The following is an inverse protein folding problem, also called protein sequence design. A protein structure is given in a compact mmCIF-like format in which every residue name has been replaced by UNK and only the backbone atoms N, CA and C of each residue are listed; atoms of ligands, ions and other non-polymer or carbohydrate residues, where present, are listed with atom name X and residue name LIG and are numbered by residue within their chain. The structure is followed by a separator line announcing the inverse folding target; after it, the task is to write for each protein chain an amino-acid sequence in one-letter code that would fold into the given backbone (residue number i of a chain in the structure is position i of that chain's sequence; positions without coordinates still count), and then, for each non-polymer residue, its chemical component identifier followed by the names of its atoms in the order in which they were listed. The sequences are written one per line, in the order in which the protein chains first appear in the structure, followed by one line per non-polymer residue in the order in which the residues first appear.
data_IF_806383993772
#
_entry.id   IF_806383993772
#
_cell.length_a   1.000
_cell.length_b   1.000
_cell.length_c   1.000
_cell.angle_alpha   90.00
_cell.angle_beta   90.00
_cell.angle_gamma   90.00
#
_symmetry.space_group_name_H-M   'P 1'
#
loop_
_entity.id
_entity.type
_entity.pdbx_description
1 polymer ?
#
# COMPACT_ATOMS: atom_id res chain seq x y z
N UNK A 1 -25.65 -7.58 -33.14
CA UNK A 1 -26.61 -6.99 -31.87
C UNK A 1 -25.53 -7.01 -30.64
N UNK A 2 -24.72 -6.89 -30.23
CA UNK A 2 -23.62 -7.22 -29.42
C UNK A 2 -23.63 -6.26 -28.29
N UNK A 3 -22.99 -4.75 -29.19
CA UNK A 3 -22.43 -3.72 -28.64
C UNK A 3 -23.20 -2.97 -27.76
N UNK A 4 -24.65 -3.06 -27.75
CA UNK A 4 -25.69 -2.49 -26.48
C UNK A 4 -25.51 -3.16 -25.35
N UNK A 5 -25.13 -4.27 -25.19
CA UNK A 5 -25.49 -4.84 -23.70
C UNK A 5 -23.88 -4.99 -23.08
N UNK A 6 -22.84 -4.55 -23.97
CA UNK A 6 -21.43 -4.24 -23.45
C UNK A 6 -21.37 -2.87 -22.70
N UNK A 7 -21.88 -1.99 -23.66
CA UNK A 7 -22.09 -0.51 -23.06
C UNK A 7 -22.75 -0.56 -21.73
N UNK A 8 -23.59 -1.58 -21.13
CA UNK A 8 -24.53 -1.62 -20.33
C UNK A 8 -23.90 -1.37 -18.99
N UNK A 9 -22.86 -2.69 -19.34
CA UNK A 9 -21.80 -3.53 -18.56
C UNK A 9 -20.81 -2.57 -17.47
N UNK A 10 -20.32 -0.93 -18.69
CA UNK A 10 -19.53 -0.33 -18.23
C UNK A 10 -19.98 0.72 -17.52
N UNK A 11 -21.48 0.98 -17.88
CA UNK A 11 -22.03 1.63 -17.36
C UNK A 11 -22.11 1.14 -15.65
N UNK A 12 -22.73 -0.17 -15.46
CA UNK A 12 -22.63 -0.56 -14.11
C UNK A 12 -21.62 -0.67 -13.30
N UNK A 13 -20.38 -0.83 -14.01
CA UNK A 13 -19.22 -0.71 -13.36
C UNK A 13 -18.79 0.71 -13.17
N UNK A 14 -19.23 1.77 -13.77
CA UNK A 14 -18.51 2.98 -13.33
C UNK A 14 -19.69 3.61 -12.32
N UNK A 15 -21.63 2.70 -11.95
CA UNK A 15 -21.57 3.50 -11.17
C UNK A 15 -21.68 2.34 -9.82
N UNK A 16 -20.70 1.25 -10.00
CA UNK A 16 -20.26 0.46 -8.78
C UNK A 16 -18.69 1.42 -8.24
N UNK A 17 -17.99 1.90 -8.97
CA UNK A 17 -16.77 2.49 -8.73
C UNK A 17 -17.62 3.72 -8.07
N UNK A 18 -17.99 4.58 -8.59
CA UNK A 18 -18.31 5.65 -7.59
C UNK A 18 -19.39 5.32 -6.65
N UNK A 19 -20.14 4.52 -6.71
CA UNK A 19 -20.99 3.91 -5.40
C UNK A 19 -19.76 3.89 -4.20
N UNK A 20 -19.07 3.05 -4.45
CA UNK A 20 -18.13 2.56 -3.68
C UNK A 20 -16.95 3.75 -3.20
N UNK A 21 -16.72 4.12 -4.23
CA UNK A 21 -16.17 5.47 -3.67
C UNK A 21 -16.67 6.50 -2.47
N UNK A 22 -18.21 6.51 -3.11
CA UNK A 22 -18.49 7.63 -2.09
C UNK A 22 -18.85 6.77 -0.74
N UNK A 23 -19.49 6.01 -0.64
CA UNK A 23 -19.58 4.93 0.77
C UNK A 23 -18.22 5.15 1.50
N UNK A 24 -17.29 4.89 0.81
CA UNK A 24 -15.89 4.62 1.47
C UNK A 24 -15.64 6.24 2.13
N UNK A 25 -15.27 7.33 1.21
CA UNK A 25 -14.83 8.81 1.30
C UNK A 25 -15.94 9.32 2.10
N UNK A 26 -17.34 9.36 1.88
CA UNK A 26 -18.25 10.42 2.30
C UNK A 26 -18.89 9.90 3.49
N UNK A 27 -19.00 8.40 3.36
CA UNK A 27 -20.11 7.85 4.85
C UNK A 27 -18.96 7.51 5.78
N UNK A 28 -18.05 6.86 5.56
CA UNK A 28 -17.09 6.20 5.89
C UNK A 28 -17.26 4.71 6.62
N UNK A 29 -17.48 3.96 5.55
CA UNK A 29 -18.28 3.05 5.70
C UNK A 29 -16.82 1.89 5.46
N UNK A 30 -16.55 0.89 6.30
CA UNK A 30 -15.60 0.12 6.04
C UNK A 30 -15.08 -0.68 4.77
N UNK A 31 -14.09 -0.20 4.06
CA UNK A 31 -13.58 -0.62 2.94
C UNK A 31 -14.16 -2.39 2.55
N UNK A 32 -13.95 -3.16 3.53
CA UNK A 32 -14.11 -4.25 3.34
C UNK A 32 -15.63 -4.91 3.16
N UNK A 33 -16.53 -4.13 4.20
CA UNK A 33 -17.78 -4.31 3.76
C UNK A 33 -18.39 -3.88 2.84
N UNK A 34 -18.17 -2.61 2.29
CA UNK A 34 -18.61 -1.75 0.94
C UNK A 34 -18.22 -2.35 0.16
N UNK A 35 -16.68 -3.08 -0.27
CA UNK A 35 -16.29 -3.76 -1.52
C UNK A 35 -17.52 -5.03 -1.18
N UNK A 36 -17.47 -5.70 -0.48
CA UNK A 36 -18.56 -6.91 -0.38
C UNK A 36 -19.89 -6.53 -1.11
N UNK A 37 -20.70 -5.75 -0.59
CA UNK A 37 -21.71 -5.26 -0.74
C UNK A 37 -21.78 -4.80 -2.30
N UNK A 38 -20.80 -4.03 -2.49
CA UNK A 38 -20.86 -3.58 -4.16
C UNK A 38 -20.27 -4.43 -4.78
N UNK A 39 -19.62 -5.43 -4.51
CA UNK A 39 -19.74 -6.54 -5.77
C UNK A 39 -20.46 -7.67 -5.71
N UNK A 40 -21.65 -7.79 -4.38
CA UNK A 40 -22.58 -8.21 -5.02
C UNK A 40 -23.75 -7.81 -5.49
N UNK A 41 -23.64 -6.44 -4.44
CA UNK A 41 -24.77 -5.77 -5.65
C UNK A 41 -24.49 -5.47 -7.20
N UNK A 42 -23.51 -5.05 -7.51
CA UNK A 42 -22.93 -5.20 -9.12
C UNK A 42 -23.43 -7.07 -10.10
N UNK A 43 -23.06 -7.66 -9.15
CA UNK A 43 -23.16 -9.12 -10.03
C UNK A 43 -24.62 -9.11 -9.93
N UNK A 44 -25.86 -8.53 -8.96
CA UNK A 44 -27.14 -8.76 -9.10
C UNK A 44 -27.47 -8.08 -10.03
N UNK A 45 -26.98 -6.82 -10.38
CA UNK A 45 -27.27 -5.90 -11.60
C UNK A 45 -27.01 -6.01 -12.52
N UNK A 46 -26.16 -7.25 -12.56
CA UNK A 46 -25.37 -7.41 -14.28
C UNK A 46 -26.14 -8.56 -14.46
N UNK A 47 -27.22 -8.86 -14.04
CA UNK A 47 -28.23 -10.00 -14.44
C UNK A 47 -27.73 -11.71 -14.32
N UNK A 48 -26.93 -11.35 -13.44
CA UNK A 48 -26.18 -12.74 -12.56
C UNK A 48 -27.12 -13.64 -11.67
N UNK A 49 -27.45 -14.96 -12.08
CA UNK A 49 -27.96 -15.17 -11.34
C UNK A 49 -28.00 -15.64 -9.51
N UNK A 50 -29.00 -15.49 -8.75
CA UNK A 50 -28.55 -15.46 -7.19
C UNK A 50 -27.81 -16.22 -6.51
N UNK A 51 -28.10 -17.69 -7.66
CA UNK A 51 -27.44 -19.09 -7.07
C UNK A 51 -26.14 -18.91 -6.99
N UNK A 52 -25.96 -18.01 -8.27
CA UNK A 52 -23.98 -18.46 -9.05
C UNK A 52 -23.19 -16.74 -8.24
N UNK A 53 -23.94 -15.92 -7.77
CA UNK A 53 -23.33 -14.70 -7.34
C UNK A 53 -22.01 -14.87 -6.10
N UNK A 54 -22.37 -15.79 -4.84
CA UNK A 54 -21.61 -16.40 -3.90
C UNK A 54 -20.46 -16.87 -4.09
N UNK A 55 -20.70 -18.09 -5.67
CA UNK A 55 -19.39 -18.65 -6.14
C UNK A 55 -18.65 -17.63 -6.74
N UNK A 56 -19.03 -16.84 -6.95
CA UNK A 56 -18.68 -15.90 -8.15
C UNK A 56 -17.40 -14.94 -7.60
N UNK A 57 -18.17 -14.57 -6.46
CA UNK A 57 -17.90 -13.69 -5.32
C UNK A 57 -16.53 -14.08 -4.48
N UNK A 58 -16.48 -15.65 -3.89
CA UNK A 58 -15.56 -16.37 -3.46
C UNK A 58 -14.17 -16.32 -4.06
N UNK A 59 -14.21 -17.25 -5.28
CA UNK A 59 -13.68 -17.06 -6.67
C UNK A 59 -12.75 -16.26 -6.65
N UNK A 60 -13.49 -14.90 -6.92
CA UNK A 60 -12.69 -13.88 -7.26
C UNK A 60 -12.11 -13.33 -5.53
N UNK A 61 -12.22 -13.37 -4.90
CA UNK A 61 -11.41 -13.24 -3.83
C UNK A 61 -10.55 -13.89 -2.91
N UNK A 62 -10.93 -15.44 -3.45
CA UNK A 62 -9.89 -17.17 -3.11
C UNK A 62 -8.84 -16.53 -4.14
N UNK A 63 -8.61 -16.00 -5.51
CA UNK A 63 -8.16 -16.08 -6.46
C UNK A 63 -7.18 -15.17 -5.65
N UNK A 64 -7.52 -13.64 -5.46
CA UNK A 64 -6.79 -12.84 -5.30
C UNK A 64 -5.87 -13.07 -4.11
N UNK A 65 -6.68 -13.76 -2.58
CA UNK A 65 -6.13 -13.82 -1.61
C UNK A 65 -4.76 -15.09 -1.92
N UNK A 66 -5.59 -16.41 -2.23
CA UNK A 66 -4.42 -17.25 -2.58
C UNK A 66 -2.69 -16.73 -3.15
N UNK A 67 -3.09 -15.59 -3.99
CA UNK A 67 -1.51 -15.25 -4.96
C UNK A 67 -1.05 -14.22 -3.61
N UNK A 68 -1.63 -13.15 -2.62
CA UNK A 68 -1.19 -12.11 -2.23
C UNK A 68 -1.03 -12.49 -0.80
N UNK A 69 -1.98 -13.36 0.13
CA UNK A 69 -1.76 -13.61 1.24
C UNK A 69 -1.26 -13.34 2.09
N UNK A 70 0.13 -14.90 1.53
CA UNK A 70 1.02 -15.06 2.15
C UNK A 70 2.05 -13.90 2.66
N UNK A 71 2.30 -13.26 1.45
CA UNK A 71 3.71 -12.32 1.07
C UNK A 71 3.13 -11.33 2.24
N UNK A 72 1.75 -11.07 2.20
CA UNK A 72 1.32 -10.19 3.04
C UNK A 72 1.10 -10.03 4.54
N UNK A 73 0.75 -11.28 4.98
CA UNK A 73 1.12 -11.83 6.35
C UNK A 73 2.00 -12.08 7.10
N UNK A 74 3.11 -12.84 6.43
CA UNK A 74 4.64 -12.47 6.73
C UNK A 74 5.13 -11.13 6.34
N UNK A 75 4.96 -10.31 5.42
CA UNK A 75 5.27 -8.95 5.56
C UNK A 75 5.09 -8.02 6.58
N UNK A 76 3.15 -8.21 6.75
CA UNK A 76 3.06 -8.05 8.28
C UNK A 76 3.50 -8.11 9.75
N UNK A 77 3.61 -9.26 10.07
CA UNK A 77 4.35 -9.65 11.09
C UNK A 77 5.90 -9.55 10.84
N UNK A 78 6.69 -9.45 10.21
CA UNK A 78 8.05 -8.53 10.32
C UNK A 78 7.73 -7.47 10.20
N UNK A 79 7.14 -6.65 9.90
CA UNK A 79 7.05 -4.81 9.98
C UNK A 79 6.70 -4.64 11.27
N UNK A 80 5.85 -5.83 11.72
CA UNK A 80 4.95 -5.56 13.56
C UNK A 80 6.30 -5.79 14.07
N UNK A 81 7.34 -7.20 14.05
CA UNK A 81 8.22 -7.19 14.94
C UNK A 81 9.19 -6.53 14.88
N UNK A 82 9.39 -6.12 13.72
CA UNK A 82 10.66 -4.81 13.83
C UNK A 82 10.09 -3.50 14.72
N UNK A 83 8.81 -3.09 14.41
CA UNK A 83 8.63 -1.80 15.05
C UNK A 83 8.45 -2.38 16.50
N UNK A 84 8.11 -3.52 17.17
CA UNK A 84 8.05 -3.70 18.27
C UNK A 84 9.23 -3.72 18.87
N UNK A 85 10.51 -4.39 18.26
CA UNK A 85 11.44 -4.63 18.67
C UNK A 85 12.90 -3.63 18.96
N UNK A 86 12.02 -2.29 18.41
CA UNK A 86 13.08 -1.26 18.26
C UNK A 86 14.41 -1.57 17.18
N UNK A 87 13.92 -2.12 16.08
CA UNK A 87 14.83 -2.61 15.09
C UNK A 87 14.93 -1.47 14.13
N UNK A 88 13.65 -1.01 14.14
CA UNK A 88 13.58 0.37 13.15
C UNK A 88 14.81 1.61 13.78
N UNK A 89 14.26 1.46 15.08
CA UNK A 89 14.94 3.04 15.59
C UNK A 89 16.92 2.89 15.59
N UNK A 90 17.02 1.56 15.88
CA UNK A 90 18.26 0.97 15.47
C UNK A 90 18.96 1.29 14.43
N UNK A 91 17.95 0.97 13.33
CA UNK A 91 18.38 0.85 11.53
C UNK A 91 19.10 2.36 11.51
N UNK A 92 17.84 3.44 11.97
CA UNK A 92 17.72 4.81 11.47
C UNK A 92 19.14 5.37 12.24
N UNK A 93 18.76 4.72 13.47
CA UNK A 93 20.43 5.59 14.25
C UNK A 93 21.58 5.65 13.79
N UNK A 94 22.14 4.04 12.95
CA UNK A 94 23.40 3.77 12.41
C UNK A 94 23.63 4.52 11.05
N UNK A 95 22.14 4.88 10.20
CA UNK A 95 22.39 5.25 9.39
C UNK A 95 22.35 6.96 9.13
N UNK A 96 21.78 7.82 10.21
CA UNK A 96 22.08 9.14 11.03
C UNK A 96 23.67 9.44 11.46
N UNK A 97 24.18 8.40 12.02
CA UNK A 97 25.71 8.17 12.42
C UNK A 97 26.60 8.06 11.69
N UNK A 98 25.97 7.16 10.50
CA UNK A 98 26.97 7.07 9.09
C UNK A 98 26.91 8.38 7.91
N UNK A 99 25.46 8.56 7.89
CA UNK A 99 25.70 9.80 6.82
C UNK A 99 26.09 11.22 7.28
N UNK A 100 26.13 11.08 8.40
CA UNK A 100 26.53 12.77 8.98
C UNK A 100 25.46 13.93 9.07
N UNK A 101 25.73 14.74 10.16
CA UNK A 101 24.83 15.58 10.22
C UNK A 101 24.56 16.63 9.08
N UNK A 102 25.55 16.88 8.03
CA UNK A 102 25.34 17.90 7.12
C UNK A 102 24.12 16.97 6.11
N UNK A 103 24.22 15.92 6.03
CA UNK A 103 23.17 14.73 4.85
C UNK A 103 22.08 14.20 5.70
N UNK A 104 21.72 14.12 6.53
CA UNK A 104 20.48 14.19 7.39
C UNK A 104 19.16 13.77 6.81
N UNK A 105 18.73 14.80 5.48
CA UNK A 105 18.10 14.83 4.57
C UNK A 105 18.06 13.45 3.74
N UNK A 106 19.50 13.10 3.46
CA UNK A 106 19.29 11.59 2.49
C UNK A 106 19.26 10.07 3.56
N UNK A 107 20.33 10.76 4.58
CA UNK A 107 19.83 10.00 5.99
C UNK A 107 18.55 9.29 5.92
N UNK A 108 17.64 10.49 6.16
CA UNK A 108 15.89 9.87 6.08
C UNK A 108 14.98 9.48 5.15
N UNK A 109 15.54 9.68 3.77
CA UNK A 109 15.26 9.23 2.49
C UNK A 109 15.51 7.50 2.54
N UNK A 110 16.71 6.88 2.89
CA UNK A 110 17.51 5.87 3.01
C UNK A 110 16.56 5.15 4.19
N UNK A 111 16.42 5.91 5.18
CA UNK A 111 15.99 5.27 6.17
C UNK A 111 14.36 4.81 5.87
N UNK A 112 13.58 5.92 5.55
CA UNK A 112 12.26 5.49 5.33
C UNK A 112 11.49 4.62 4.16
N UNK A 113 13.12 4.50 2.77
CA UNK A 113 13.15 3.53 2.53
C UNK A 113 13.31 2.25 2.97
N UNK A 114 14.24 2.02 3.57
CA UNK A 114 14.61 0.52 4.23
C UNK A 114 13.39 0.04 5.11
N UNK A 115 13.25 0.78 6.14
CA UNK A 115 12.21 1.01 7.23
C UNK A 115 10.89 0.84 6.44
N UNK A 116 10.73 1.40 5.51
CA UNK A 116 9.38 1.47 4.84
C UNK A 116 9.08 -0.27 4.02
N UNK A 117 10.32 -0.82 3.63
CA UNK A 117 9.91 -2.32 2.71
C UNK A 117 9.42 -3.43 3.64
N UNK A 118 9.81 -3.63 5.09
CA UNK A 118 8.45 -4.39 5.71
C UNK A 118 7.71 -3.71 6.23
N UNK A 119 7.39 -2.34 6.29
CA UNK A 119 6.29 -1.47 7.39
C UNK A 119 5.61 -1.13 6.35
N UNK A 120 3.72 -0.96 6.57
CA UNK A 120 2.86 -0.12 5.95
C UNK A 120 3.39 1.43 5.73
N UNK A 121 3.15 2.14 5.50
CA UNK A 121 3.14 3.84 5.00
C UNK A 121 2.73 4.50 6.71
N UNK A 122 1.50 4.22 7.20
CA UNK A 122 0.96 4.76 8.23
C UNK A 122 1.80 4.36 9.72
N UNK A 123 2.01 2.90 9.55
CA UNK A 123 3.15 2.87 11.06
C UNK A 123 4.43 2.78 10.48
N UNK A 124 5.39 3.32 9.43
CA UNK A 124 6.31 3.37 9.26
C UNK A 124 6.67 4.82 9.43
N UNK A 125 5.41 5.73 9.32
CA UNK A 125 4.88 7.33 9.35
C UNK A 125 5.30 7.66 10.63
N UNK A 126 4.68 6.83 11.70
CA UNK A 126 4.18 6.92 13.35
C UNK A 126 5.70 6.83 13.65
N UNK A 127 6.30 5.70 13.49
CA UNK A 127 7.33 5.04 14.10
C UNK A 127 8.63 6.32 13.69
N UNK A 128 8.69 6.58 12.78
CA UNK A 128 10.08 7.72 11.80
C UNK A 128 9.61 9.24 12.65
N UNK A 129 8.45 9.36 13.01
CA UNK A 129 8.33 10.64 13.00
C UNK A 129 8.61 11.39 14.67
N UNK A 130 8.99 10.83 15.29
CA UNK A 130 9.95 11.01 16.73
C UNK A 130 10.90 11.06 16.51
N UNK A 131 11.73 10.21 15.69
CA UNK A 131 13.02 9.77 14.86
C UNK A 131 13.47 11.58 14.07
N UNK A 132 12.44 11.79 12.98
CA UNK A 132 12.70 12.60 12.18
C UNK A 132 12.56 14.02 13.41
N UNK A 133 11.79 14.42 14.36
CA UNK A 133 12.47 15.26 14.82
C UNK A 133 13.53 15.15 16.18
N UNK A 134 14.02 14.05 16.26
CA UNK A 134 15.32 13.80 16.81
C UNK A 134 16.22 14.71 16.47
N UNK A 135 16.06 14.08 15.21
CA UNK A 135 17.40 14.24 14.21
C UNK A 135 17.06 15.45 14.20
N UNK A 136 16.29 16.37 13.28
CA UNK A 136 15.93 17.66 13.38
C UNK A 136 16.57 18.86 13.85
N UNK A 137 16.90 18.43 15.93
CA UNK A 137 16.54 19.04 16.72
C UNK A 137 18.26 18.94 16.37
N UNK A 138 18.91 18.08 16.41
CA UNK A 138 20.43 17.31 16.79
C UNK A 138 20.79 18.30 15.84
N UNK A 139 20.71 18.47 14.28
CA UNK A 139 21.34 18.91 13.62
C UNK A 139 21.40 20.42 13.50
N UNK A 140 19.90 21.14 13.90
CA UNK A 140 19.64 22.29 14.13
C UNK A 140 19.00 22.80 12.76
N UNK A 141 18.03 21.92 11.88
CA UNK A 141 17.89 22.23 10.90
C UNK A 141 16.03 22.16 11.07
N UNK A 142 15.26 22.93 10.08
CA UNK A 142 13.81 22.80 9.89
C UNK A 142 13.40 21.34 10.64
N UNK A 143 11.91 20.62 10.71
CA UNK A 143 11.71 19.06 10.68
C UNK A 143 11.23 18.94 9.12
N UNK A 144 10.98 19.84 8.50
CA UNK A 144 10.77 19.98 7.04
C UNK A 144 11.73 19.46 6.06
N UNK A 145 12.99 19.51 6.29
CA UNK A 145 13.85 19.55 5.39
C UNK A 145 14.63 17.74 6.00
N UNK A 146 13.81 17.06 6.84
CA UNK A 146 14.16 15.85 7.69
C UNK A 146 12.67 15.31 7.69
N UNK A 147 11.68 15.90 7.25
CA UNK A 147 10.65 15.22 7.43
C UNK A 147 9.87 14.84 5.83
N UNK A 148 10.21 15.89 5.19
CA UNK A 148 9.54 15.80 3.75
C UNK A 148 10.26 14.75 2.91
N UNK A 149 11.80 14.74 3.17
CA UNK A 149 12.47 13.36 2.55
C UNK A 149 11.95 11.99 3.15
N UNK A 150 11.93 12.10 4.35
CA UNK A 150 11.46 10.91 4.96
C UNK A 150 10.12 10.49 4.47
N UNK A 151 8.69 11.16 4.00
CA UNK A 151 7.58 11.18 3.66
C UNK A 151 7.75 10.61 2.16
N UNK A 152 8.68 11.22 1.29
CA UNK A 152 8.73 10.82 -0.19
C UNK A 152 8.91 9.21 0.23
N UNK A 153 10.16 8.98 0.71
CA UNK A 153 10.98 7.43 1.07
C UNK A 153 9.87 6.43 1.56
N UNK A 154 9.30 7.03 2.32
CA UNK A 154 7.60 5.97 2.80
C UNK A 154 6.42 5.94 1.52
N UNK A 155 6.65 7.25 1.08
CA UNK A 155 5.64 7.16 -0.02
C UNK A 155 5.72 6.19 -1.26
N UNK A 156 7.32 6.37 -1.97
CA UNK A 156 7.73 5.40 -3.33
C UNK A 156 7.76 4.29 -2.72
N UNK A 157 8.24 3.85 -1.48
CA UNK A 157 8.14 1.98 -0.62
C UNK A 157 6.38 1.68 -1.07
N UNK A 158 5.44 2.18 -0.63
CA UNK A 158 4.41 1.81 -0.60
C UNK A 158 3.41 2.44 -1.63
N UNK A 159 3.67 2.70 -2.91
CA UNK A 159 3.41 3.11 -4.03
C UNK A 159 3.79 2.26 -4.78
N UNK A 160 5.39 1.87 -5.04
CA UNK A 160 5.84 1.47 -5.56
C UNK A 160 6.41 -0.31 -5.78
N UNK A 161 6.74 -0.56 -4.17
CA UNK A 161 7.45 -1.53 -3.75
C UNK A 161 6.43 -3.13 -3.71
N UNK A 162 6.55 -3.99 -4.60
CA UNK A 162 5.76 -5.16 -3.69
C UNK A 162 6.17 -5.89 -2.38
N UNK A 163 5.49 -5.89 -1.44
CA UNK A 163 4.67 -7.06 -1.63
C UNK A 163 3.06 -5.79 -1.44
N UNK A 164 3.52 -4.56 -1.59
CA UNK A 164 2.12 -3.84 -1.07
C UNK A 164 0.88 -4.33 -2.28
N UNK A 165 -0.06 -4.42 -1.21
CA UNK A 165 -1.75 -5.26 -2.23
C UNK A 165 -1.76 -4.16 -3.64
N UNK A 166 -1.43 -3.10 -3.49
CA UNK A 166 -1.84 -2.47 -4.85
C UNK A 166 -0.34 -2.74 -5.94
N UNK A 167 -0.02 -2.80 -5.46
CA UNK A 167 1.67 -2.93 -6.20
C UNK A 167 1.39 -3.91 -6.81
N UNK A 168 1.44 -5.30 -5.93
CA UNK A 168 1.31 -6.54 -5.96
C UNK A 168 0.09 -6.77 -6.92
N UNK A 169 -1.19 -6.33 -7.04
CA UNK A 169 -2.12 -6.17 -8.22
C UNK A 169 -2.29 -6.05 -9.07
N UNK A 170 -1.22 -4.80 -8.93
CA UNK A 170 -0.51 -4.42 -10.36
C UNK A 170 0.27 -5.22 -11.27
N UNK A 171 1.11 -5.92 -10.44
CA UNK A 171 2.13 -7.05 -11.03
C UNK A 171 1.38 -8.47 -11.36
N UNK A 172 0.40 -8.84 -10.48
CA UNK A 172 -0.42 -9.89 -11.42
C UNK A 172 -1.52 -9.33 -12.33
N UNK A 173 -2.07 -8.40 -12.53
CA UNK A 173 -2.94 -7.63 -13.74
C UNK A 173 -2.10 -7.74 -15.07
N UNK A 174 -0.57 -7.30 -15.15
CA UNK A 174 -0.13 -7.44 -15.76
C UNK A 174 0.73 -8.32 -16.16
N UNK A 175 0.95 -9.34 -15.32
CA UNK A 175 1.99 -10.46 -15.54
C UNK A 175 3.38 -10.07 -15.93
N UNK A 176 3.42 -9.22 -14.50
CA UNK A 176 5.14 -9.02 -14.65
C UNK A 176 5.65 -9.24 -13.65
N UNK A 177 6.75 -9.61 -13.19
CA UNK A 177 7.75 -10.37 -12.52
C UNK A 177 7.78 -9.64 -11.20
N UNK A 178 7.67 -9.79 -10.05
CA UNK A 178 7.75 -9.77 -9.12
C UNK A 178 9.10 -8.77 -8.26
N UNK A 179 10.25 -9.78 -9.11
CA UNK A 179 11.41 -9.78 -9.06
C UNK A 179 12.14 -8.54 -9.79
N UNK A 180 11.79 -8.70 -10.87
CA UNK A 180 12.18 -7.30 -11.62
C UNK A 180 11.31 -5.68 -11.48
N UNK A 181 9.61 -6.01 -10.94
CA UNK A 181 9.15 -4.87 -10.90
C UNK A 181 10.28 -4.57 -9.61
N UNK A 182 10.27 -5.24 -8.16
CA UNK A 182 11.08 -4.82 -7.16
C UNK A 182 12.24 -4.12 -7.49
N UNK A 183 13.32 -4.75 -8.34
CA UNK A 183 14.60 -4.00 -8.75
C UNK A 183 14.48 -2.78 -9.45
N UNK A 184 13.34 -2.59 -10.10
CA UNK A 184 12.67 -1.32 -11.04
C UNK A 184 12.18 -0.17 -9.92
N UNK A 185 11.30 -0.69 -8.69
CA UNK A 185 11.29 0.16 -7.90
C UNK A 185 12.45 0.61 -6.62
N UNK A 186 13.29 -0.37 -6.98
CA UNK A 186 14.88 0.30 -6.05
C UNK A 186 15.58 0.90 -6.79
N UNK A 187 15.61 0.88 -8.19
CA UNK A 187 16.44 1.50 -8.85
C UNK A 187 16.01 3.07 -9.58
N UNK A 188 14.93 2.97 -9.21
CA UNK A 188 14.08 4.63 -9.65
C UNK A 188 13.53 5.22 -8.58
N UNK A 189 12.95 4.80 -7.60
CA UNK A 189 12.47 5.23 -5.99
C UNK A 189 13.75 5.37 -5.49
#
# INVERSE_FOLDING_TARGET
MTLSFGYWLLVYAAIAIIALIVLIARYRLNPFIVITLISIGLALVAGMPPSGVVGAYEAGVGKTLGHIALVVALGTMLGKMMAESGGAEQVARTLIDRFGEKNAHWAMVCIAFLVGLPLFFEVGFVLLVPIAFTVARRVGVSILMVGLPMVAGLSVVHALVPPHPAAMLAVQVYQASVGQTLLYAIAIG
#
